data_IF_102866376514
#
_entry.id   IF_102866376514
#
_cell.length_a   1.000
_cell.length_b   1.000
_cell.length_c   1.000
_cell.angle_alpha   90.00
_cell.angle_beta   90.00
_cell.angle_gamma   90.00
#
_symmetry.space_group_name_H-M   'P 1'
#
loop_
_entity.id
_entity.type
_entity.pdbx_description
1 polymer ?
#
# COMPACT_ATOMS: atom_id res chain seq x y z
N UNK A 1 -1.16 4.70 -7.92
CA UNK A 1 -0.90 3.21 -8.93
C UNK A 1 -1.73 2.20 -7.72
N UNK A 2 -2.26 1.13 -8.77
CA UNK A 2 -2.94 0.30 -7.82
C UNK A 2 -2.55 -1.29 -8.76
N UNK A 3 -1.94 -2.21 -7.76
CA UNK A 3 -1.67 -3.41 -8.18
C UNK A 3 -2.09 -4.63 -7.40
N UNK A 4 -3.16 -5.46 -8.21
CA UNK A 4 -3.91 -6.53 -6.90
C UNK A 4 -3.55 -7.99 -7.87
N UNK A 5 -3.51 -9.35 -6.82
CA UNK A 5 -3.00 -9.94 -7.34
C UNK A 5 -4.61 -10.61 -7.48
N UNK A 6 -5.84 -10.02 -7.51
CA UNK A 6 -7.33 -10.39 -8.01
C UNK A 6 -7.66 -9.97 -9.57
N UNK A 7 -8.32 -11.26 -9.35
CA UNK A 7 -8.47 -11.06 -11.43
C UNK A 7 -9.28 -9.42 -11.05
N UNK A 8 -9.35 -9.12 -12.88
CA UNK A 8 -9.28 -8.06 -12.83
C UNK A 8 -11.23 -7.62 -12.61
N UNK A 9 -12.14 -8.47 -12.92
CA UNK A 9 -13.32 -8.28 -12.55
C UNK A 9 -13.73 -7.66 -10.88
N UNK A 10 -12.85 -8.40 -10.05
CA UNK A 10 -12.97 -8.24 -8.73
C UNK A 10 -12.02 -6.79 -8.22
N UNK A 11 -11.15 -6.53 -9.54
CA UNK A 11 -9.93 -4.85 -8.97
C UNK A 11 -10.90 -4.13 -9.43
N UNK A 12 -11.95 -3.91 -10.35
CA UNK A 12 -12.28 -2.61 -11.00
C UNK A 12 -13.31 -2.24 -9.99
N UNK A 13 -14.03 -3.14 -9.58
CA UNK A 13 -14.98 -3.18 -8.43
C UNK A 13 -14.60 -2.27 -7.10
N UNK A 14 -13.42 -3.17 -6.70
CA UNK A 14 -12.51 -2.43 -5.69
C UNK A 14 -12.17 -0.69 -5.47
N UNK A 15 -11.62 -0.81 -6.97
CA UNK A 15 -11.25 0.58 -6.94
C UNK A 15 -12.19 1.26 -7.14
N UNK A 16 -12.97 1.36 -7.72
CA UNK A 16 -14.16 2.43 -7.56
C UNK A 16 -14.71 3.02 -6.42
N UNK A 17 -15.01 1.95 -5.28
CA UNK A 17 -15.54 1.85 -3.95
C UNK A 17 -14.19 2.42 -3.27
N UNK A 18 -13.10 2.42 -3.55
CA UNK A 18 -12.02 2.40 -2.32
C UNK A 18 -11.78 4.45 -3.08
N UNK A 19 -11.99 4.34 -4.29
CA UNK A 19 -10.75 5.84 -4.75
C UNK A 19 -12.03 6.68 -5.32
N UNK A 20 -13.53 5.86 -5.72
CA UNK A 20 -14.67 6.92 -5.76
C UNK A 20 -14.32 7.97 -7.17
N UNK A 21 -14.84 9.34 -6.39
CA UNK A 21 -14.52 10.36 -8.06
C UNK A 21 -12.97 10.31 -7.98
N UNK A 22 -11.76 9.84 -7.16
CA UNK A 22 -10.57 9.98 -7.26
C UNK A 22 -9.97 8.95 -8.17
N UNK A 23 -10.46 7.91 -8.82
CA UNK A 23 -10.46 6.92 -9.64
C UNK A 23 -9.65 7.50 -10.89
N UNK A 24 -10.21 8.32 -11.35
CA UNK A 24 -8.80 9.53 -12.57
C UNK A 24 -7.55 9.83 -12.24
N UNK A 25 -6.80 9.70 -10.94
CA UNK A 25 -6.20 10.39 -10.45
C UNK A 25 -4.83 9.11 -10.34
N UNK A 26 -5.44 8.04 -10.64
CA UNK A 26 -4.14 6.69 -10.24
C UNK A 26 -3.98 6.25 -12.20
N UNK A 27 -2.27 6.48 -12.30
CA UNK A 27 -1.91 6.33 -13.39
C UNK A 27 -1.82 5.35 -13.75
N UNK A 28 -2.14 3.81 -13.33
CA UNK A 28 -2.60 2.89 -13.70
C UNK A 28 -3.36 1.79 -12.47
N UNK A 29 -3.91 0.58 -13.17
CA UNK A 29 -4.46 -0.33 -12.08
C UNK A 29 -3.90 -1.26 -12.87
N UNK A 30 -3.53 -1.96 -12.20
CA UNK A 30 -2.74 -3.58 -12.71
C UNK A 30 -3.56 -4.49 -11.80
N UNK A 31 -3.84 -5.94 -12.45
CA UNK A 31 -4.15 -7.04 -12.27
C UNK A 31 -3.50 -8.17 -11.66
N UNK A 32 -4.05 -9.17 -11.71
CA UNK A 32 -3.77 -10.29 -11.67
C UNK A 32 -2.56 -10.37 -13.15
N UNK A 33 -3.61 -10.18 -14.21
CA UNK A 33 -3.15 -10.23 -15.68
C UNK A 33 -1.59 -9.44 -15.67
N UNK A 34 -1.28 -8.09 -15.48
CA UNK A 34 0.48 -8.20 -14.87
C UNK A 34 0.89 -8.94 -14.20
N UNK A 35 0.76 -9.89 -13.76
CA UNK A 35 1.64 -10.57 -12.80
C UNK A 35 2.42 -11.56 -13.63
N UNK A 36 2.72 -11.77 -14.61
CA UNK A 36 3.26 -12.95 -15.83
C UNK A 36 3.08 -14.51 -15.13
N UNK A 37 2.00 -14.44 -14.79
CA UNK A 37 1.57 -16.08 -14.32
C UNK A 37 1.30 -16.79 -15.47
N UNK A 38 1.39 -18.29 -15.30
CA UNK A 38 1.04 -19.19 -16.48
C UNK A 38 -0.24 -19.29 -16.16
N UNK A 39 -0.47 -19.83 -17.67
CA UNK A 39 -2.09 -19.95 -17.59
C UNK A 39 -2.82 -21.16 -16.80
N UNK A 40 -1.82 -22.22 -15.88
CA UNK A 40 -2.37 -22.91 -14.73
C UNK A 40 -2.48 -22.02 -13.96
N UNK A 41 -1.51 -20.92 -13.40
CA UNK A 41 -1.04 -20.34 -12.40
C UNK A 41 -1.95 -19.18 -12.24
N UNK A 42 -2.72 -18.94 -13.73
CA UNK A 42 -3.62 -17.53 -13.49
C UNK A 42 -5.17 -17.76 -13.09
N UNK A 43 -5.15 -19.62 -13.03
CA UNK A 43 -6.89 -19.77 -12.84
C UNK A 43 -6.78 -20.87 -11.56
N UNK A 44 -5.83 -20.21 -11.00
CA UNK A 44 -5.62 -21.13 -9.21
C UNK A 44 -5.05 -20.43 -8.38
N UNK A 45 -5.55 -20.23 -6.77
CA UNK A 45 -4.83 -19.73 -5.86
C UNK A 45 -3.28 -20.22 -5.76
N UNK A 46 -2.56 -19.50 -6.07
CA UNK A 46 -1.05 -19.05 -6.43
C UNK A 46 0.03 -18.23 -5.53
N UNK A 47 1.46 -18.15 -5.09
CA UNK A 47 1.68 -17.27 -4.05
C UNK A 47 2.01 -16.47 -5.81
N UNK A 48 1.95 -14.76 -5.81
CA UNK A 48 2.27 -13.97 -6.46
C UNK A 48 3.53 -12.96 -6.18
N UNK A 49 4.05 -12.58 -7.61
CA UNK A 49 4.89 -11.52 -7.47
C UNK A 49 4.69 -10.07 -7.89
N UNK A 50 5.13 -9.18 -7.40
CA UNK A 50 4.96 -7.93 -8.14
C UNK A 50 6.32 -7.48 -8.55
N UNK A 51 6.77 -7.88 -10.08
CA UNK A 51 8.13 -7.40 -10.56
C UNK A 51 7.75 -5.72 -10.80
N UNK A 52 8.41 -4.84 -10.17
CA UNK A 52 8.67 -3.06 -9.91
C UNK A 52 9.37 -3.08 -11.64
N UNK A 53 10.23 -4.22 -12.38
CA UNK A 53 11.00 -3.41 -13.10
C UNK A 53 9.98 -3.63 -14.27
N UNK A 54 8.72 -4.33 -14.38
CA UNK A 54 7.58 -4.08 -15.53
C UNK A 54 6.79 -2.95 -15.60
N UNK A 55 6.56 -2.50 -13.95
CA UNK A 55 6.30 -0.71 -13.99
C UNK A 55 6.91 0.09 -14.57
N UNK A 56 8.30 0.01 -13.84
CA UNK A 56 9.06 0.89 -14.71
C UNK A 56 9.54 0.98 -16.03
N UNK A 57 9.02 -0.44 -17.05
CA UNK A 57 9.07 -0.25 -18.25
C UNK A 57 7.43 0.29 -18.55
N UNK A 58 6.62 -0.36 -18.03
CA UNK A 58 5.37 0.52 -18.55
C UNK A 58 5.10 2.36 -18.15
N UNK A 59 5.92 2.81 -17.25
CA UNK A 59 5.22 4.04 -17.03
C UNK A 59 7.22 5.01 -17.73
N UNK A 60 7.67 4.14 -18.21
CA UNK A 60 8.85 4.42 -18.54
C UNK A 60 10.14 5.23 -17.91
N UNK A 61 11.22 5.18 -17.87
CA UNK A 61 12.41 5.37 -17.44
C UNK A 61 12.18 6.76 -16.55
N UNK A 62 11.47 7.33 -16.58
CA UNK A 62 11.15 8.03 -15.15
C UNK A 62 11.06 7.49 -13.64
N UNK A 63 10.88 6.32 -13.66
CA UNK A 63 10.83 5.59 -12.47
C UNK A 63 11.71 4.01 -12.71
N UNK A 64 11.93 4.39 -11.47
CA UNK A 64 13.20 3.50 -11.06
C UNK A 64 13.13 2.91 -9.68
N UNK A 65 14.05 1.86 -9.24
CA UNK A 65 14.27 1.57 -7.95
C UNK A 65 14.42 2.37 -6.96
N UNK A 66 15.05 3.54 -7.18
CA UNK A 66 15.23 4.62 -6.07
C UNK A 66 13.84 5.51 -6.31
N UNK A 67 13.24 5.52 -6.71
CA UNK A 67 11.61 6.68 -7.14
C UNK A 67 10.63 5.85 -6.76
N UNK A 68 10.85 4.42 -6.41
CA UNK A 68 9.56 3.38 -6.56
C UNK A 68 9.24 2.65 -4.82
N UNK A 69 8.00 2.66 -4.35
CA UNK A 69 7.93 1.78 -3.42
C UNK A 69 6.97 0.97 -3.25
N UNK A 70 6.89 -0.08 -3.57
CA UNK A 70 5.69 -1.08 -3.08
C UNK A 70 4.91 -1.40 -1.72
N UNK A 71 3.90 -0.77 -1.85
CA UNK A 71 2.68 -1.06 -0.09
C UNK A 71 1.84 -1.97 -0.69
N UNK A 72 2.33 -2.95 0.91
CA UNK A 72 2.02 -4.85 0.39
C UNK A 72 2.27 -5.58 1.80
N UNK A 73 1.07 -6.13 2.13
CA UNK A 73 1.06 -6.87 3.26
C UNK A 73 2.29 -8.26 3.63
N UNK A 74 2.32 -8.64 2.26
CA UNK A 74 3.31 -9.41 1.98
C UNK A 74 4.35 -9.93 1.34
N UNK A 75 5.76 -9.69 2.27
CA UNK A 75 7.23 -9.76 1.81
C UNK A 75 7.59 -10.76 0.61
N UNK A 76 6.84 -11.59 0.06
CA UNK A 76 6.70 -12.40 -0.92
C UNK A 76 6.36 -11.82 -1.79
N UNK A 77 5.61 -11.04 -2.25
CA UNK A 77 5.21 -10.21 -3.23
C UNK A 77 6.40 -9.26 -3.74
N UNK A 78 7.08 -8.63 -2.97
CA UNK A 78 8.36 -8.00 -3.04
C UNK A 78 9.59 -8.79 -3.02
N UNK A 79 9.61 -9.71 -3.38
CA UNK A 79 11.17 -10.94 -3.64
C UNK A 79 11.75 -10.21 -4.51
N UNK A 80 11.52 -9.67 -5.10
CA UNK A 80 13.01 -9.03 -6.78
C UNK A 80 13.66 -7.73 -6.43
N UNK A 81 12.44 -6.98 -5.64
CA UNK A 81 12.79 -5.61 -5.06
C UNK A 81 12.17 -5.45 -3.47
N UNK A 82 13.36 -6.12 -2.34
CA UNK A 82 12.81 -6.34 -1.28
C UNK A 82 12.87 -4.95 -0.67
N UNK A 83 13.84 -4.19 -0.80
CA UNK A 83 14.32 -2.39 -0.30
C UNK A 83 13.42 -1.39 -0.66
N UNK A 84 12.26 -2.00 -1.95
CA UNK A 84 11.42 -1.18 -2.65
C UNK A 84 9.78 -1.15 -1.48
N UNK A 85 10.23 -2.05 -0.21
CA UNK A 85 8.91 -2.55 0.16
C UNK A 85 8.23 -2.05 1.32
N UNK A 86 7.76 -1.21 1.42
CA UNK A 86 6.93 -1.25 2.97
C UNK A 86 5.85 -2.24 3.12
N UNK A 87 6.35 -2.90 4.26
CA UNK A 87 5.34 -4.01 4.72
C UNK A 87 4.55 -3.80 5.53
N UNK A 88 2.80 -3.78 5.34
CA UNK A 88 2.15 -3.43 6.25
C UNK A 88 1.40 -4.35 6.61
N UNK A 89 0.70 -4.36 8.46
CA UNK A 89 -0.26 -5.37 8.67
C UNK A 89 -0.71 -5.71 7.68
N UNK A 90 -1.65 -6.91 7.93
CA UNK A 90 -2.69 -7.91 7.20
C UNK A 90 -3.82 -7.16 7.42
N UNK A 91 -5.09 -6.68 6.58
CA UNK A 91 -5.96 -5.87 7.53
C UNK A 91 -6.98 -7.34 7.67
N UNK A 92 -7.13 -8.05 8.90
CA UNK A 92 -7.96 -8.87 9.26
C UNK A 92 -8.96 -8.18 9.80
N UNK A 93 -10.05 -8.01 9.04
CA UNK A 93 -11.58 -7.97 9.85
C UNK A 93 -11.90 -9.29 10.25
N UNK A 94 -12.08 -9.47 11.68
CA UNK A 94 -12.67 -10.53 12.03
C UNK A 94 -13.63 -10.97 11.45
N UNK A 95 -14.56 -10.92 10.96
CA UNK A 95 -15.25 -10.93 10.11
C UNK A 95 -15.00 -11.85 7.79
N UNK A 96 -13.64 -12.17 8.42
CA UNK A 96 -13.69 -12.84 7.20
C UNK A 96 -13.92 -14.55 7.12
N UNK A 97 -14.29 -15.08 7.97
CA UNK A 97 -15.15 -16.47 8.04
C UNK A 97 -16.11 -16.57 7.00
N UNK A 98 -16.47 -15.84 5.56
CA UNK A 98 -17.28 -15.98 5.12
C UNK A 98 -17.73 -15.19 3.60
N UNK A 99 -16.80 -15.33 2.89
CA UNK A 99 -16.85 -13.73 1.49
C UNK A 99 -16.79 -14.82 0.26
N UNK A 100 -17.30 -15.46 -0.06
CA UNK A 100 -17.07 -16.45 -1.53
C UNK A 100 -17.76 -16.17 -2.33
N UNK A 101 -18.66 -15.38 -2.55
CA UNK A 101 -19.67 -14.67 -3.27
C UNK A 101 -19.55 -13.15 -3.64
N UNK A 102 -19.74 -12.38 -4.59
CA UNK A 102 -20.09 -11.10 -5.21
C UNK A 102 -20.54 -10.08 -4.69
N UNK A 103 -21.87 -10.87 -4.19
CA UNK A 103 -23.06 -10.02 -3.06
C UNK A 103 -22.70 -9.85 -1.73
N UNK A 104 -22.41 -10.78 -1.37
CA UNK A 104 -21.51 -10.73 0.22
C UNK A 104 -20.61 -9.84 0.34
N UNK A 105 -19.33 -9.35 -0.34
CA UNK A 105 -18.36 -8.32 -0.71
C UNK A 105 -18.97 -7.07 -0.75
N UNK A 106 -20.19 -7.42 -1.43
CA UNK A 106 -21.10 -5.67 -1.26
C UNK A 106 -21.76 -5.20 0.00
N UNK A 107 -22.41 -6.00 0.06
CA UNK A 107 -23.02 -6.05 1.49
C UNK A 107 -21.91 -6.07 2.87
N UNK A 108 -21.10 -6.58 2.82
CA UNK A 108 -20.29 -6.60 3.80
C UNK A 108 -19.33 -5.39 3.90
N UNK A 109 -18.96 -4.28 2.77
CA UNK A 109 -18.71 -3.11 2.48
C UNK A 109 -19.32 -2.17 2.89
N UNK A 110 -20.90 -2.09 3.05
CA UNK A 110 -21.70 -1.74 3.50
C UNK A 110 -22.36 -1.86 4.87
N UNK A 111 -22.01 -3.05 5.19
CA UNK A 111 -22.21 -3.13 6.55
C UNK A 111 -20.64 -2.80 7.16
N UNK A 112 -19.27 -1.99 6.48
CA UNK A 112 -18.16 -1.79 7.54
C UNK A 112 -18.56 -0.48 7.91
N UNK A 113 -18.90 -0.91 8.84
CA UNK A 113 -19.20 0.56 9.73
C UNK A 113 -17.25 1.16 9.76
N UNK A 114 -17.06 2.05 9.70
CA UNK A 114 -15.98 2.56 9.66
C UNK A 114 -15.89 2.24 10.80
N UNK A 115 -14.19 1.61 11.59
CA UNK A 115 -14.39 1.63 13.64
C UNK A 115 -14.55 3.10 13.31
N UNK A 116 -16.03 3.30 14.34
CA UNK A 116 -16.37 4.39 15.18
C UNK A 116 -15.15 4.84 16.44
N UNK A 117 -14.49 6.03 16.20
CA UNK A 117 -13.33 6.89 17.18
C UNK A 117 -12.05 6.58 16.87
N UNK A 118 -11.31 6.71 16.10
CA UNK A 118 -10.13 7.21 15.86
C UNK A 118 -9.49 6.71 14.50
N UNK A 119 -8.37 7.68 14.36
CA UNK A 119 -8.05 7.75 12.86
C UNK A 119 -7.14 5.89 13.12
N UNK A 120 -7.12 4.94 11.69
CA UNK A 120 -6.58 3.98 12.10
C UNK A 120 -4.65 4.60 12.14
N UNK A 121 -4.56 4.47 13.25
CA UNK A 121 -2.66 4.30 13.68
C UNK A 121 -2.06 3.68 12.42
N UNK A 122 -2.37 2.61 11.59
CA UNK A 122 -1.42 2.10 10.65
C UNK A 122 -1.13 2.98 9.65
N UNK A 123 -2.24 3.13 8.88
CA UNK A 123 -2.56 4.35 7.86
C UNK A 123 -2.38 5.64 7.65
N UNK A 124 -2.01 5.77 9.30
CA UNK A 124 -1.77 7.54 9.87
C UNK A 124 0.12 7.22 9.82
N UNK A 125 0.43 6.33 10.25
CA UNK A 125 2.07 5.51 10.02
C UNK A 125 2.51 5.72 8.46
N UNK A 126 1.69 4.84 7.59
CA UNK A 126 2.21 4.90 6.46
C UNK A 126 2.06 6.42 5.92
N UNK A 127 1.17 7.76 6.08
CA UNK A 127 1.28 8.57 5.84
C UNK A 127 2.33 8.88 6.15
N UNK A 128 2.36 9.03 7.66
CA UNK A 128 3.90 9.46 8.05
C UNK A 128 5.28 8.80 7.33
N UNK A 129 5.56 7.81 6.94
CA UNK A 129 6.68 7.47 6.40
C UNK A 129 6.32 7.74 4.98
N UNK A 130 5.64 8.49 4.07
CA UNK A 130 5.35 8.57 3.09
C UNK A 130 5.87 9.79 2.86
N UNK A 131 5.70 10.82 4.02
CA UNK A 131 6.25 12.16 4.04
C UNK A 131 7.40 12.16 4.37
N UNK A 132 8.27 11.50 5.27
CA UNK A 132 9.48 11.23 5.08
C UNK A 132 10.39 11.18 3.80
N UNK A 133 9.52 9.81 3.28
CA UNK A 133 10.45 9.04 2.17
C UNK A 133 10.63 10.15 1.20
N UNK A 134 9.43 10.47 0.55
CA UNK A 134 9.16 11.43 -0.29
C UNK A 134 9.88 12.28 -0.85
N UNK A 135 11.48 13.16 -0.07
CA UNK A 135 12.38 14.13 0.45
C UNK A 135 13.38 12.80 -0.26
N UNK A 136 13.81 11.57 0.08
CA UNK A 136 14.89 11.44 -0.38
C UNK A 136 15.21 10.49 -2.13
N UNK A 137 16.55 10.94 -2.36
CA UNK A 137 16.91 10.58 -3.39
C UNK A 137 17.12 9.10 -3.94
N UNK A 138 17.51 8.35 -2.76
CA UNK A 138 16.99 6.91 -3.25
C UNK A 138 16.22 6.01 -2.07
N UNK A 139 15.00 5.80 -2.10
CA UNK A 139 13.72 5.08 -1.18
C UNK A 139 14.53 3.54 -0.71
N UNK A 140 15.20 3.06 -1.81
CA UNK A 140 15.21 1.67 -1.59
C UNK A 140 17.04 1.73 -0.53
N UNK A 141 17.76 2.71 -0.70
CA UNK A 141 18.57 2.56 0.09
C UNK A 141 18.35 3.42 1.45
N UNK A 142 17.60 3.90 1.62
CA UNK A 142 16.55 4.50 3.02
C UNK A 142 15.99 3.63 3.47
N UNK A 143 15.40 2.61 2.59
CA UNK A 143 15.08 1.47 3.64
C UNK A 143 15.66 0.76 3.68
N UNK A 144 16.61 -0.03 3.22
CA UNK A 144 17.99 -0.94 3.36
C UNK A 144 18.70 -0.32 4.88
N UNK A 145 18.56 1.15 4.82
CA UNK A 145 19.57 1.69 5.56
C UNK A 145 18.43 1.95 7.19
N UNK A 146 17.40 1.11 7.55
CA UNK A 146 16.71 0.95 8.52
C UNK A 146 15.40 2.04 8.73
N UNK A 147 15.56 3.02 7.75
CA UNK A 147 14.74 3.91 7.40
C UNK A 147 13.25 3.50 8.42
N UNK A 148 12.82 2.54 8.03
CA UNK A 148 11.94 2.14 8.70
C UNK A 148 11.41 2.05 10.63
N UNK A 149 12.85 2.50 11.35
CA UNK A 149 12.61 2.05 12.39
C UNK A 149 12.26 3.51 13.23
N UNK A 150 11.84 4.38 13.16
CA UNK A 150 11.16 5.94 12.98
C UNK A 150 12.91 6.45 14.24
N UNK A 151 14.10 5.74 13.30
CA UNK A 151 15.76 6.47 14.05
C UNK A 151 15.85 5.48 15.57
N UNK A 152 15.32 4.48 15.49
CA UNK A 152 15.72 3.19 16.76
C UNK A 152 16.52 2.33 16.05
N UNK A 153 17.26 1.64 16.92
CA UNK A 153 18.50 0.64 16.63
C UNK A 153 18.25 -0.73 16.37
N UNK A 154 16.82 -0.91 15.15
CA UNK A 154 16.14 -2.10 15.14
C UNK A 154 16.48 -2.04 13.64
N UNK A 155 16.86 -2.97 12.67
CA UNK A 155 16.01 -3.96 11.68
C UNK A 155 14.66 -4.09 12.04
N UNK A 156 13.81 -3.40 11.24
CA UNK A 156 12.61 -3.01 11.49
C UNK A 156 11.67 -3.43 10.04
N UNK A 157 11.77 -4.86 9.63
CA UNK A 157 11.09 -5.12 8.32
C UNK A 157 9.46 -5.08 8.73
N UNK A 158 8.63 -5.35 9.52
CA UNK A 158 7.75 -5.59 10.09
C UNK A 158 7.18 -4.00 11.34
N UNK A 159 7.95 -3.08 10.68
CA UNK A 159 7.90 -1.65 11.61
C UNK A 159 6.21 -1.36 12.55
N UNK A 160 5.68 -1.85 12.09
CA UNK A 160 4.24 -1.93 12.54
C UNK A 160 3.94 -2.95 13.92
N UNK A 161 4.59 -3.52 14.01
CA UNK A 161 4.89 -4.50 15.17
C UNK A 161 5.78 -4.06 16.46
N UNK A 162 6.17 -3.33 16.32
CA UNK A 162 6.72 -1.95 17.73
C UNK A 162 6.01 -0.98 17.65
N UNK A 163 5.28 -1.15 18.71
CA UNK A 163 4.53 0.22 19.34
C UNK A 163 4.52 0.76 19.19
N UNK A 164 5.78 1.48 19.66
CA UNK A 164 6.32 2.46 19.76
C UNK A 164 6.90 3.47 18.20
N UNK A 165 7.44 2.15 17.83
CA UNK A 165 7.66 2.63 15.97
C UNK A 165 6.21 3.04 15.52
N UNK A 166 5.04 2.76 15.49
CA UNK A 166 4.23 2.46 14.76
C UNK A 166 3.46 3.81 15.27
N UNK A 167 3.61 3.95 16.86
CA UNK A 167 2.78 5.47 17.60
C UNK A 167 3.81 6.50 16.59
N UNK A 168 4.82 6.39 17.04
CA UNK A 168 6.32 7.88 16.66
C UNK A 168 5.58 7.84 14.74
N UNK A 169 5.52 7.16 14.00
CA UNK A 169 5.26 6.58 13.05
C UNK A 169 3.59 7.50 12.42
N UNK A 170 2.42 6.77 13.52
CA UNK A 170 1.28 8.02 12.98
C UNK A 170 1.45 9.51 13.32
N UNK A 171 2.30 9.66 14.22
CA UNK A 171 2.24 11.28 14.77
C UNK A 171 2.71 12.05 13.53
N UNK A 172 4.00 11.63 12.95
CA UNK A 172 4.31 12.28 12.10
C UNK A 172 3.21 12.17 10.76
N UNK A 173 2.26 10.98 10.36
CA UNK A 173 1.52 11.01 9.64
C UNK A 173 0.38 12.39 9.91
N UNK A 174 -0.23 12.48 11.29
CA UNK A 174 -0.77 13.25 11.59
C UNK A 174 -0.44 14.57 11.45
N UNK A 175 0.82 15.30 11.37
CA UNK A 175 1.44 16.30 10.90
C UNK A 175 1.21 16.70 9.70
N UNK A 176 1.78 15.83 8.97
CA UNK A 176 1.57 15.75 7.73
C UNK A 176 0.66 16.37 6.89
N UNK A 177 -0.81 15.34 7.51
CA UNK A 177 -1.54 15.55 7.03
C UNK A 177 -2.31 17.02 7.62
N UNK A 178 -2.24 17.19 8.81
CA UNK A 178 -2.60 19.05 9.17
C UNK A 178 -2.08 19.92 8.27
N UNK A 179 -0.42 19.88 7.81
CA UNK A 179 -0.15 20.65 7.20
C UNK A 179 -0.21 20.93 6.07
N UNK A 180 -0.92 19.49 5.06
CA UNK A 180 -1.96 19.41 4.13
C UNK A 180 -2.66 20.89 3.85
N UNK A 181 -3.46 19.75 4.69
CA UNK A 181 -4.96 21.02 5.04
C UNK A 181 -4.55 22.35 5.21
N UNK A 182 -3.45 23.10 5.94
CA UNK A 182 -3.24 24.38 5.96
C UNK A 182 -2.60 24.45 4.66
N UNK A 183 -2.18 23.67 4.30
CA UNK A 183 -1.62 24.40 2.69
C UNK A 183 -2.82 24.60 1.85
N UNK A 184 -3.60 23.66 1.66
CA UNK A 184 -5.17 24.20 0.92
C UNK A 184 -5.65 24.93 1.17
N UNK A 185 -5.38 25.50 2.60
CA UNK A 185 -6.87 26.79 2.89
C UNK A 185 -6.06 28.25 2.47
N UNK A 186 -5.43 28.25 2.02
CA UNK A 186 -4.22 29.42 1.56
C UNK A 186 -4.77 29.82 0.08
N UNK A 187 -5.76 31.02 0.03
CA UNK A 187 -6.21 31.27 -1.30
C UNK A 187 -4.99 31.62 -2.15
N UNK A 188 -5.02 31.39 -3.42
CA UNK A 188 -4.34 31.67 -4.43
C UNK A 188 -4.47 33.05 -4.83
#
# INVERSE_FOLDING_TARGET
MVWSSAQPKNVGWMVERTFGQHVNKLTLVWTREQMGLSKVDYARKTRTTKDLSRIWEALGSSFNGKTTILLDDSPSKARLQPYNHICVEEYVNSARGAAEKEDDLVAKLDGLSLGVDGDDETLLAVIGILDCIKGEDDVAEWVKGGGLSSGKIAEVLQWYTDPNILHDWAKLGKQALGALHEAKSIPS
#
